data_IF_461211999685
#
_entry.id   IF_461211999685
#
_cell.length_a   1.000
_cell.length_b   1.000
_cell.length_c   1.000
_cell.angle_alpha   90.00
_cell.angle_beta   90.00
_cell.angle_gamma   90.00
#
_symmetry.space_group_name_H-M   'P 1'
#
loop_
_entity.id
_entity.type
_entity.pdbx_description
1 polymer ?
2 polymer ?
3 polymer ?
4 water ?
#
# COMPACT_ATOMS: atom_id res chain seq x y z
N UNK A 25 -2.66 -19.45 10.61
CA UNK A 25 -2.67 -18.08 10.00
C UNK A 25 -2.69 -18.22 8.49
N UNK A 26 -2.75 -17.10 7.77
CA UNK A 26 -2.74 -17.12 6.32
C UNK A 26 -1.65 -16.20 5.76
N UNK A 27 -1.23 -16.46 4.53
CA UNK A 27 -0.24 -15.63 3.84
C UNK A 27 -0.67 -15.34 2.42
N UNK A 28 0.15 -14.59 1.71
CA UNK A 28 -0.22 -14.24 0.35
C UNK A 28 0.92 -13.75 -0.52
N UNK A 29 0.76 -14.04 -1.80
CA UNK A 29 1.67 -13.62 -2.87
C UNK A 29 0.81 -12.79 -3.81
N UNK A 30 0.95 -11.46 -3.80
CA UNK A 30 0.16 -10.54 -4.61
C UNK A 30 0.96 -9.74 -5.64
N UNK A 31 0.43 -9.57 -6.85
CA UNK A 31 1.15 -8.76 -7.83
C UNK A 31 0.31 -7.53 -8.19
N UNK A 32 0.95 -6.37 -8.07
CA UNK A 32 0.31 -5.07 -8.31
C UNK A 32 0.92 -4.49 -9.58
N UNK A 33 0.09 -4.37 -10.60
CA UNK A 33 0.55 -3.94 -11.92
C UNK A 33 -0.17 -2.64 -12.34
N UNK A 34 0.62 -1.72 -12.86
CA UNK A 34 0.12 -0.40 -13.28
C UNK A 34 0.60 -0.03 -14.70
N UNK A 35 -0.33 0.48 -15.48
CA UNK A 35 -0.13 1.00 -16.84
C UNK A 35 -0.90 2.32 -16.96
N UNK A 36 -0.10 3.34 -17.20
CA UNK A 36 -0.52 4.73 -17.30
C UNK A 36 -0.13 5.36 -18.65
N UNK A 37 -1.14 5.63 -19.46
CA UNK A 37 -0.96 6.24 -20.77
C UNK A 37 -0.42 7.67 -20.59
N UNK A 38 0.34 8.09 -21.58
CA UNK A 38 0.93 9.44 -21.58
C UNK A 38 1.11 9.96 -22.99
N UNK A 39 -0.01 10.33 -23.64
CA UNK A 39 -0.01 10.86 -25.01
C UNK A 39 1.01 11.97 -25.26
N UNK A 40 1.19 12.85 -24.28
CA UNK A 40 2.14 13.94 -24.35
C UNK A 40 3.57 13.62 -23.90
N UNK A 41 3.81 12.40 -23.45
CA UNK A 41 5.13 12.00 -23.02
C UNK A 41 5.64 10.71 -23.71
N UNK A 42 4.81 10.00 -24.50
CA UNK A 42 5.29 8.78 -25.17
C UNK A 42 4.47 7.52 -24.86
N UNK A 43 5.03 6.33 -25.10
CA UNK A 43 4.29 5.10 -24.80
C UNK A 43 4.02 5.00 -23.30
N UNK A 44 3.08 4.12 -22.93
CA UNK A 44 2.72 3.94 -21.51
C UNK A 44 3.77 3.47 -20.56
N UNK A 45 3.79 4.12 -19.40
CA UNK A 45 4.69 3.67 -18.34
C UNK A 45 3.97 2.45 -17.75
N UNK A 46 4.74 1.38 -17.64
CA UNK A 46 4.27 0.09 -17.17
C UNK A 46 5.12 -0.47 -16.02
N UNK A 47 4.48 -0.83 -14.91
CA UNK A 47 5.21 -1.40 -13.78
C UNK A 47 4.53 -2.61 -13.16
N UNK A 48 5.36 -3.48 -12.60
CA UNK A 48 4.91 -4.66 -11.87
C UNK A 48 5.56 -4.70 -10.47
N UNK A 49 4.74 -4.85 -9.44
CA UNK A 49 5.31 -4.95 -8.11
C UNK A 49 4.83 -6.25 -7.42
N UNK A 50 5.76 -7.08 -6.95
CA UNK A 50 5.40 -8.32 -6.26
C UNK A 50 5.54 -8.19 -4.73
N UNK A 51 4.62 -8.81 -4.00
CA UNK A 51 4.59 -8.80 -2.54
C UNK A 51 4.31 -10.15 -1.89
N UNK A 52 4.95 -10.38 -0.75
CA UNK A 52 4.63 -11.56 0.08
C UNK A 52 4.22 -10.94 1.44
N UNK A 53 2.93 -10.83 1.65
CA UNK A 53 2.38 -10.21 2.88
C UNK A 53 2.63 -8.69 2.79
N UNK A 54 3.16 -7.97 3.79
CA UNK A 54 3.35 -6.54 3.57
C UNK A 54 4.82 -6.28 3.17
N UNK A 55 5.37 -7.19 2.37
CA UNK A 55 6.79 -7.11 2.04
C UNK A 55 7.02 -7.15 0.54
N UNK A 56 7.39 -6.00 -0.03
CA UNK A 56 7.70 -5.98 -1.45
C UNK A 56 8.98 -6.79 -1.62
N UNK A 57 9.08 -7.57 -2.70
CA UNK A 57 10.24 -8.38 -3.01
C UNK A 57 10.60 -8.36 -4.52
N UNK A 58 9.81 -7.77 -5.42
CA UNK A 58 10.22 -7.69 -6.85
C UNK A 58 9.59 -6.44 -7.48
N UNK A 59 10.22 -5.95 -8.53
CA UNK A 59 9.74 -4.73 -9.18
C UNK A 59 10.15 -4.70 -10.64
N UNK A 60 9.27 -4.19 -11.49
CA UNK A 60 9.56 -4.05 -12.92
C UNK A 60 9.19 -2.63 -13.26
N UNK A 61 10.08 -1.91 -13.96
CA UNK A 61 9.78 -0.51 -14.34
C UNK A 61 10.11 -0.31 -15.80
N UNK A 62 9.14 0.19 -16.56
CA UNK A 62 9.25 0.51 -17.97
C UNK A 62 10.38 1.51 -18.22
N UNK A 63 10.30 2.62 -17.51
CA UNK A 63 11.20 3.75 -17.60
C UNK A 63 12.59 3.56 -17.01
N UNK A 64 12.96 2.34 -16.60
CA UNK A 64 14.30 2.15 -16.04
C UNK A 64 15.34 2.22 -17.16
N UNK A 65 16.61 2.21 -16.78
CA UNK A 65 17.75 2.27 -17.69
C UNK A 65 17.88 0.99 -18.54
N UNK A 66 17.25 -0.07 -18.09
CA UNK A 66 17.24 -1.37 -18.79
C UNK A 66 16.20 -2.18 -18.02
N UNK A 67 14.92 -1.98 -18.40
CA UNK A 67 13.83 -2.66 -17.74
C UNK A 67 14.00 -4.16 -17.60
N UNK A 68 13.89 -4.61 -16.37
CA UNK A 68 13.99 -6.03 -16.02
C UNK A 68 13.41 -6.24 -14.62
N UNK A 69 13.04 -7.48 -14.31
CA UNK A 69 12.52 -7.77 -12.98
C UNK A 69 13.69 -7.68 -12.01
N UNK A 70 13.53 -6.92 -10.92
CA UNK A 70 14.60 -6.77 -9.95
C UNK A 70 14.19 -7.13 -8.53
N UNK A 71 15.16 -7.63 -7.74
CA UNK A 71 14.93 -8.03 -6.35
C UNK A 71 14.75 -6.82 -5.42
N UNK A 72 13.80 -6.88 -4.51
CA UNK A 72 13.55 -5.76 -3.61
C UNK A 72 13.64 -6.21 -2.15
N UNK A 73 13.96 -7.48 -2.00
CA UNK A 73 14.11 -8.17 -0.74
C UNK A 73 15.22 -9.20 -0.96
N UNK A 74 16.16 -9.28 -0.03
CA UNK A 74 17.31 -10.16 -0.14
C UNK A 74 17.06 -11.66 -0.21
N UNK A 75 15.93 -12.12 0.34
CA UNK A 75 15.60 -13.53 0.26
C UNK A 75 15.26 -13.96 -1.17
N UNK A 76 14.87 -13.04 -2.07
CA UNK A 76 14.59 -13.45 -3.46
C UNK A 76 15.89 -13.43 -4.29
N UNK A 77 16.92 -12.76 -3.77
CA UNK A 77 18.22 -12.72 -4.43
C UNK A 77 18.84 -14.14 -4.61
N UNK A 78 18.31 -15.16 -3.96
CA UNK A 78 18.76 -16.54 -4.11
C UNK A 78 18.10 -17.28 -5.29
N UNK A 79 17.69 -16.53 -6.30
CA UNK A 79 17.07 -17.09 -7.50
C UNK A 79 18.03 -17.00 -8.68
N UNK A 80 18.03 -18.07 -9.47
CA UNK A 80 18.89 -18.16 -10.64
C UNK A 80 18.59 -17.16 -11.75
N UNK A 81 19.43 -17.21 -12.80
CA UNK A 81 19.30 -16.32 -13.96
C UNK A 81 18.00 -16.54 -14.69
N UNK A 82 17.64 -17.81 -14.87
CA UNK A 82 16.38 -18.18 -15.50
C UNK A 82 15.22 -17.44 -14.88
N UNK A 83 15.22 -17.29 -13.55
CA UNK A 83 14.16 -16.62 -12.85
C UNK A 83 14.04 -15.15 -13.27
N UNK A 84 15.13 -14.41 -13.35
CA UNK A 84 15.07 -13.00 -13.70
C UNK A 84 14.77 -12.75 -15.17
N UNK A 85 15.11 -13.70 -16.05
CA UNK A 85 14.81 -13.51 -17.47
C UNK A 85 13.39 -13.97 -17.79
N UNK A 86 12.89 -14.98 -17.08
CA UNK A 86 11.54 -15.50 -17.29
C UNK A 86 10.53 -14.44 -16.89
N UNK A 87 10.75 -13.83 -15.72
CA UNK A 87 9.87 -12.79 -15.22
C UNK A 87 9.96 -11.56 -16.10
N UNK A 88 11.19 -11.16 -16.47
CA UNK A 88 11.33 -10.04 -17.42
C UNK A 88 10.55 -10.36 -18.69
N UNK A 89 10.63 -11.57 -19.24
CA UNK A 89 9.85 -11.93 -20.43
C UNK A 89 8.33 -11.76 -20.22
N UNK A 90 7.87 -12.29 -19.11
CA UNK A 90 6.50 -12.24 -18.66
C UNK A 90 6.12 -10.78 -18.47
N UNK A 91 6.98 -9.96 -17.85
CA UNK A 91 6.64 -8.54 -17.74
C UNK A 91 6.56 -7.89 -19.11
N UNK A 92 7.51 -8.21 -19.99
CA UNK A 92 7.54 -7.62 -21.33
C UNK A 92 6.31 -8.07 -22.11
N UNK A 93 5.90 -9.32 -21.92
CA UNK A 93 4.71 -9.83 -22.59
C UNK A 93 3.50 -9.03 -22.14
N UNK A 94 3.38 -8.90 -20.82
CA UNK A 94 2.28 -8.20 -20.18
C UNK A 94 2.09 -6.76 -20.61
N UNK A 95 3.18 -5.99 -20.68
CA UNK A 95 3.12 -4.59 -21.08
C UNK A 95 2.47 -4.40 -22.47
N UNK A 96 2.79 -5.29 -23.42
CA UNK A 96 2.19 -5.21 -24.76
C UNK A 96 0.67 -5.30 -24.67
N UNK A 97 0.19 -6.28 -23.90
CA UNK A 97 -1.25 -6.43 -23.72
C UNK A 97 -1.91 -5.20 -23.09
N UNK A 98 -1.19 -4.52 -22.21
CA UNK A 98 -1.68 -3.35 -21.49
C UNK A 98 -1.75 -2.12 -22.39
N UNK A 99 -0.81 -2.01 -23.31
CA UNK A 99 -0.82 -0.92 -24.29
C UNK A 99 -2.12 -1.08 -25.10
N UNK A 100 -2.35 -2.29 -25.59
CA UNK A 100 -3.56 -2.61 -26.33
C UNK A 100 -4.75 -2.23 -25.45
N UNK A 101 -4.85 -2.90 -24.32
CA UNK A 101 -5.93 -2.64 -23.36
C UNK A 101 -6.21 -1.17 -23.15
N UNK A 102 -5.18 -0.35 -22.95
CA UNK A 102 -5.42 1.06 -22.76
C UNK A 102 -6.26 1.59 -23.95
N UNK A 103 -5.74 1.49 -25.16
CA UNK A 103 -6.47 1.92 -26.37
C UNK A 103 -7.87 1.33 -26.52
N UNK A 104 -8.09 0.06 -26.20
CA UNK A 104 -9.44 -0.50 -26.28
C UNK A 104 -10.39 0.23 -25.33
N UNK A 105 -9.90 0.55 -24.12
CA UNK A 105 -10.72 1.24 -23.13
C UNK A 105 -11.12 2.62 -23.65
N UNK A 106 -10.19 3.29 -24.33
CA UNK A 106 -10.46 4.58 -24.97
C UNK A 106 -11.73 4.47 -25.82
N UNK A 107 -11.76 3.49 -26.71
CA UNK A 107 -12.93 3.25 -27.57
C UNK A 107 -14.18 2.99 -26.72
N UNK A 108 -14.07 2.08 -25.76
CA UNK A 108 -15.17 1.73 -24.89
C UNK A 108 -15.84 2.87 -24.14
N UNK A 109 -15.10 3.90 -23.75
CA UNK A 109 -15.65 5.04 -23.00
C UNK A 109 -15.81 6.30 -23.82
N UNK A 110 -15.45 6.25 -25.09
CA UNK A 110 -15.57 7.40 -25.98
C UNK A 110 -14.76 8.59 -25.46
N UNK A 111 -13.48 8.37 -25.13
CA UNK A 111 -12.69 9.48 -24.62
C UNK A 111 -11.61 9.93 -25.59
N UNK A 112 -11.17 11.17 -25.40
CA UNK A 112 -10.11 11.74 -26.21
C UNK A 112 -8.80 10.98 -26.00
N UNK A 113 -7.86 11.18 -26.90
CA UNK A 113 -6.58 10.50 -26.82
C UNK A 113 -5.44 11.41 -26.37
N UNK A 114 -5.78 12.46 -25.62
CA UNK A 114 -4.75 13.37 -25.11
C UNK A 114 -4.62 13.19 -23.59
N UNK A 115 -5.69 12.68 -22.98
CA UNK A 115 -5.74 12.47 -21.54
C UNK A 115 -5.04 11.24 -20.98
N UNK A 116 -4.16 11.46 -20.02
CA UNK A 116 -3.46 10.35 -19.37
C UNK A 116 -4.50 9.51 -18.65
N UNK A 117 -4.46 8.20 -18.86
CA UNK A 117 -5.41 7.29 -18.22
C UNK A 117 -4.65 6.15 -17.55
N UNK A 118 -5.35 5.40 -16.72
CA UNK A 118 -4.69 4.30 -16.01
C UNK A 118 -5.45 2.97 -16.03
N UNK A 119 -4.69 1.91 -16.06
CA UNK A 119 -5.22 0.55 -15.95
C UNK A 119 -4.41 -0.17 -14.86
N UNK A 120 -5.07 -0.62 -13.80
CA UNK A 120 -4.33 -1.33 -12.74
C UNK A 120 -4.87 -2.73 -12.72
N UNK A 121 -4.03 -3.67 -12.31
CA UNK A 121 -4.36 -5.10 -12.19
C UNK A 121 -3.78 -5.64 -10.89
N UNK A 122 -4.54 -6.39 -10.10
CA UNK A 122 -4.00 -6.98 -8.87
C UNK A 122 -4.35 -8.49 -8.96
N UNK A 123 -3.34 -9.32 -8.89
CA UNK A 123 -3.53 -10.76 -9.03
C UNK A 123 -2.72 -11.51 -8.00
N UNK A 124 -3.31 -12.57 -7.46
CA UNK A 124 -2.63 -13.33 -6.44
C UNK A 124 -3.44 -14.31 -5.59
N UNK A 125 -2.74 -14.89 -4.62
CA UNK A 125 -3.36 -15.88 -3.77
C UNK A 125 -3.10 -15.77 -2.27
N UNK A 126 -4.16 -15.98 -1.51
CA UNK A 126 -4.07 -15.98 -0.05
C UNK A 126 -4.21 -17.46 0.34
N UNK A 127 -3.18 -18.11 0.92
CA UNK A 127 -3.35 -19.50 1.33
C UNK A 127 -3.43 -19.60 2.84
N UNK A 128 -4.20 -20.58 3.33
CA UNK A 128 -4.35 -20.78 4.77
C UNK A 128 -3.11 -21.40 5.38
N UNK A 129 -3.27 -21.87 6.61
CA UNK A 129 -2.18 -22.49 7.38
C UNK A 129 -2.02 -23.98 7.04
N UNK A 130 -3.11 -24.58 6.57
CA UNK A 130 -3.12 -25.97 6.18
C UNK A 130 -2.48 -26.18 4.79
N UNK A 131 -2.12 -25.07 4.16
CA UNK A 131 -1.49 -25.05 2.86
C UNK A 131 -2.51 -24.79 1.76
N UNK A 132 -3.77 -25.13 2.03
CA UNK A 132 -4.84 -24.95 1.05
C UNK A 132 -4.97 -23.50 0.63
N UNK A 133 -5.70 -23.29 -0.44
CA UNK A 133 -5.94 -21.96 -0.98
C UNK A 133 -7.13 -21.31 -0.30
N UNK A 134 -6.89 -20.21 0.40
CA UNK A 134 -7.98 -19.51 1.07
C UNK A 134 -8.76 -18.71 0.02
N UNK A 135 -8.05 -17.99 -0.83
CA UNK A 135 -8.67 -17.16 -1.86
C UNK A 135 -7.71 -16.82 -3.02
N UNK A 136 -8.28 -16.75 -4.21
CA UNK A 136 -7.54 -16.43 -5.44
C UNK A 136 -8.00 -15.07 -5.94
N UNK A 137 -7.08 -14.27 -6.45
CA UNK A 137 -7.41 -12.92 -6.88
C UNK A 137 -7.02 -12.60 -8.32
N UNK A 138 -7.81 -11.77 -9.02
CA UNK A 138 -7.48 -11.41 -10.40
C UNK A 138 -8.46 -10.36 -10.90
N UNK A 139 -8.18 -9.10 -10.57
CA UNK A 139 -9.07 -7.99 -10.90
C UNK A 139 -8.35 -6.78 -11.51
N UNK A 140 -9.15 -5.91 -12.10
CA UNK A 140 -8.62 -4.71 -12.76
C UNK A 140 -9.52 -3.52 -12.44
N UNK A 141 -8.94 -2.35 -12.58
CA UNK A 141 -9.64 -1.09 -12.37
C UNK A 141 -9.16 -0.21 -13.50
N UNK A 142 -9.98 0.74 -13.97
CA UNK A 142 -9.57 1.62 -15.05
C UNK A 142 -9.75 3.06 -14.55
N UNK A 143 -8.67 3.84 -14.54
CA UNK A 143 -8.78 5.19 -13.96
C UNK A 143 -9.21 5.16 -12.47
N UNK A 144 -8.71 4.20 -11.71
CA UNK A 144 -9.03 4.08 -10.28
C UNK A 144 -10.35 3.45 -9.90
N UNK A 145 -11.22 3.14 -10.85
CA UNK A 145 -12.51 2.53 -10.51
C UNK A 145 -12.54 1.07 -10.95
N UNK A 146 -13.22 0.24 -10.18
CA UNK A 146 -13.37 -1.17 -10.52
C UNK A 146 -13.76 -1.27 -12.01
N UNK A 147 -13.30 -2.35 -12.62
CA UNK A 147 -13.54 -2.63 -14.02
C UNK A 147 -14.07 -4.03 -14.24
N UNK A 148 -13.34 -5.04 -13.77
CA UNK A 148 -13.71 -6.43 -13.98
C UNK A 148 -12.94 -7.30 -13.00
N UNK A 149 -13.64 -8.19 -12.32
CA UNK A 149 -13.04 -9.04 -11.30
C UNK A 149 -13.43 -10.50 -11.40
N UNK A 150 -12.45 -11.38 -11.18
CA UNK A 150 -12.69 -12.81 -11.18
C UNK A 150 -13.32 -13.19 -9.84
N UNK A 151 -14.63 -13.42 -9.81
CA UNK A 151 -15.30 -13.79 -8.57
C UNK A 151 -14.48 -14.82 -7.77
N UNK A 152 -14.81 -14.96 -6.49
CA UNK A 152 -14.14 -15.90 -5.59
C UNK A 152 -14.30 -17.36 -6.05
N UNK A 153 -15.32 -17.62 -6.85
CA UNK A 153 -15.58 -18.93 -7.43
C UNK A 153 -14.52 -19.31 -8.44
N UNK A 154 -13.85 -18.30 -8.98
CA UNK A 154 -12.75 -18.45 -9.95
C UNK A 154 -13.24 -19.15 -11.21
N UNK A 155 -14.35 -18.64 -11.71
CA UNK A 155 -15.03 -19.16 -12.86
C UNK A 155 -15.81 -18.10 -13.65
N UNK A 156 -16.44 -17.19 -12.92
CA UNK A 156 -17.26 -16.14 -13.52
C UNK A 156 -16.71 -14.76 -13.19
N UNK A 157 -17.03 -13.75 -14.01
CA UNK A 157 -16.53 -12.39 -13.79
C UNK A 157 -17.59 -11.54 -13.10
N UNK A 158 -17.26 -10.28 -12.86
CA UNK A 158 -18.19 -9.34 -12.27
C UNK A 158 -17.75 -7.96 -12.74
N UNK A 159 -18.61 -7.28 -13.51
CA UNK A 159 -18.28 -5.95 -14.01
C UNK A 159 -19.30 -4.93 -13.54
N UNK A 160 -18.98 -3.65 -13.68
CA UNK A 160 -19.90 -2.63 -13.21
C UNK A 160 -19.96 -1.35 -14.07
N UNK A 161 -20.39 -1.54 -15.28
CA UNK A 161 -20.65 -0.55 -16.31
C UNK A 161 -21.26 -1.37 -17.43
N UNK A 162 -21.11 -0.97 -18.69
CA UNK A 162 -21.61 -1.82 -19.78
C UNK A 162 -20.49 -1.92 -20.81
N UNK A 163 -19.31 -1.49 -20.38
CA UNK A 163 -18.11 -1.52 -21.21
C UNK A 163 -17.25 -2.71 -20.83
N UNK A 164 -17.36 -3.10 -19.56
CA UNK A 164 -16.61 -4.22 -19.00
C UNK A 164 -17.43 -5.51 -19.07
N UNK A 165 -18.67 -5.36 -19.52
CA UNK A 165 -19.55 -6.51 -19.77
C UNK A 165 -19.14 -6.97 -21.18
N UNK A 166 -18.66 -6.01 -21.96
CA UNK A 166 -18.08 -6.26 -23.28
C UNK A 166 -16.82 -7.11 -23.04
N UNK A 167 -16.06 -6.75 -22.02
CA UNK A 167 -14.85 -7.48 -21.63
C UNK A 167 -15.25 -8.81 -21.00
N UNK A 168 -16.31 -8.79 -20.19
CA UNK A 168 -16.79 -10.03 -19.58
C UNK A 168 -17.24 -10.95 -20.70
N UNK A 169 -18.08 -10.45 -21.60
CA UNK A 169 -18.53 -11.25 -22.74
C UNK A 169 -17.32 -11.80 -23.48
N UNK A 170 -16.47 -10.92 -23.98
CA UNK A 170 -15.25 -11.30 -24.68
C UNK A 170 -14.48 -12.43 -23.98
N UNK A 171 -14.04 -12.20 -22.74
CA UNK A 171 -13.28 -13.19 -21.99
C UNK A 171 -14.04 -14.44 -21.62
N UNK A 172 -15.33 -14.32 -21.29
CA UNK A 172 -16.16 -15.47 -20.92
C UNK A 172 -16.23 -16.45 -22.08
N UNK A 173 -16.41 -15.93 -23.29
CA UNK A 173 -16.44 -16.73 -24.50
C UNK A 173 -15.12 -17.51 -24.70
N UNK A 174 -14.00 -16.86 -24.44
CA UNK A 174 -12.68 -17.43 -24.62
C UNK A 174 -12.20 -18.47 -23.61
N UNK A 175 -12.79 -18.55 -22.43
CA UNK A 175 -12.34 -19.51 -21.42
C UNK A 175 -11.14 -18.99 -20.64
N UNK A 176 -11.09 -17.68 -20.44
CA UNK A 176 -10.02 -17.02 -19.70
C UNK A 176 -9.85 -17.55 -18.28
N UNK A 177 -10.93 -17.60 -17.49
CA UNK A 177 -10.86 -18.07 -16.12
C UNK A 177 -10.10 -19.37 -15.88
N UNK A 178 -10.24 -20.38 -16.73
CA UNK A 178 -9.52 -21.64 -16.50
C UNK A 178 -8.02 -21.40 -16.28
N UNK A 179 -7.36 -20.83 -17.28
CA UNK A 179 -5.93 -20.54 -17.20
C UNK A 179 -5.59 -19.65 -16.00
N UNK A 180 -6.41 -18.64 -15.76
CA UNK A 180 -6.23 -17.72 -14.63
C UNK A 180 -6.38 -18.48 -13.34
N UNK A 181 -7.47 -19.25 -13.25
CA UNK A 181 -7.73 -20.07 -12.09
C UNK A 181 -6.71 -21.18 -11.93
N UNK A 182 -5.96 -21.54 -12.98
CA UNK A 182 -4.90 -22.55 -12.86
C UNK A 182 -3.66 -21.93 -12.23
N UNK A 183 -3.40 -20.66 -12.51
CA UNK A 183 -2.27 -19.95 -11.92
C UNK A 183 -2.57 -19.64 -10.44
N UNK A 184 -3.76 -19.17 -10.13
CA UNK A 184 -4.12 -18.89 -8.75
C UNK A 184 -4.09 -20.16 -7.90
N UNK A 185 -4.54 -21.30 -8.43
CA UNK A 185 -4.56 -22.53 -7.64
C UNK A 185 -3.25 -23.31 -7.66
N UNK A 186 -2.48 -23.18 -8.75
CA UNK A 186 -1.24 -23.91 -8.88
C UNK A 186 0.05 -23.21 -8.53
N UNK A 187 0.65 -22.56 -9.51
CA UNK A 187 1.92 -21.83 -9.40
C UNK A 187 2.01 -20.79 -8.30
N UNK A 188 0.96 -20.00 -8.13
CA UNK A 188 0.96 -18.96 -7.09
C UNK A 188 1.26 -19.61 -5.72
N UNK A 189 0.50 -20.65 -5.39
CA UNK A 189 0.63 -21.42 -4.15
C UNK A 189 2.04 -21.99 -3.96
N UNK A 190 2.55 -22.71 -4.94
CA UNK A 190 3.89 -23.28 -4.82
C UNK A 190 4.95 -22.22 -4.68
N UNK A 191 4.87 -21.16 -5.48
CA UNK A 191 5.86 -20.09 -5.38
C UNK A 191 5.75 -19.39 -4.04
N UNK A 192 4.52 -19.17 -3.56
CA UNK A 192 4.34 -18.56 -2.24
C UNK A 192 4.97 -19.52 -1.23
N UNK A 193 4.58 -20.80 -1.34
CA UNK A 193 5.13 -21.84 -0.48
C UNK A 193 6.64 -21.81 -0.46
N UNK A 194 7.28 -21.65 -1.62
CA UNK A 194 8.73 -21.57 -1.67
C UNK A 194 9.19 -20.24 -1.08
N UNK A 195 8.56 -19.12 -1.45
CA UNK A 195 8.97 -17.84 -0.89
C UNK A 195 8.84 -17.84 0.65
N UNK A 196 7.70 -18.29 1.17
CA UNK A 196 7.49 -18.32 2.62
C UNK A 196 8.59 -19.07 3.34
N UNK A 197 8.90 -20.27 2.87
CA UNK A 197 9.94 -21.10 3.44
C UNK A 197 11.35 -20.55 3.24
N UNK A 198 11.59 -19.71 2.21
CA UNK A 198 12.91 -19.18 1.98
C UNK A 198 13.11 -17.76 2.59
N UNK A 199 12.03 -17.15 3.09
CA UNK A 199 12.11 -15.82 3.66
C UNK A 199 11.61 -15.87 5.09
N UNK A 200 11.75 -17.03 5.70
CA UNK A 200 11.29 -17.27 7.05
C UNK A 200 11.95 -16.43 8.14
N UNK A 201 13.12 -15.81 7.93
CA UNK A 201 13.76 -15.01 8.98
C UNK A 201 13.31 -13.53 8.97
N UNK A 202 12.37 -13.24 8.09
CA UNK A 202 11.80 -11.89 7.97
C UNK A 202 10.29 -12.06 7.86
N UNK A 203 9.88 -12.77 6.81
CA UNK A 203 8.46 -13.02 6.53
C UNK A 203 7.87 -13.66 7.76
N UNK A 204 8.60 -14.66 8.24
CA UNK A 204 8.28 -15.30 9.48
C UNK A 204 9.14 -14.58 10.58
N UNK A 205 8.36 -13.77 11.21
CA UNK A 205 8.64 -12.89 12.33
C UNK A 205 7.31 -12.19 12.70
N UNK A 206 7.10 -11.99 13.99
CA UNK A 206 5.92 -11.29 14.48
C UNK A 206 6.45 -10.33 15.51
N UNK A 207 6.44 -9.01 15.20
CA UNK A 207 6.90 -8.06 16.20
C UNK A 207 5.67 -7.40 16.81
N UNK A 208 5.52 -7.56 18.13
CA UNK A 208 4.38 -6.97 18.82
C UNK A 208 4.55 -5.46 18.89
N UNK A 209 3.46 -4.73 18.98
CA UNK A 209 3.55 -3.28 19.05
C UNK A 209 4.03 -2.80 20.42
N UNK A 210 4.85 -1.75 20.53
CA UNK A 210 5.09 -1.23 21.87
C UNK A 210 3.96 -0.19 21.99
N UNK A 211 3.18 -0.18 23.08
CA UNK A 211 2.09 0.78 23.17
C UNK A 211 2.20 1.69 24.39
N UNK A 212 1.60 2.86 24.29
CA UNK A 212 1.59 3.83 25.38
C UNK A 212 0.58 4.92 25.12
N UNK A 213 0.10 5.56 26.17
CA UNK A 213 -0.89 6.62 26.01
C UNK A 213 -0.30 7.97 26.39
N UNK A 214 -0.60 8.99 25.59
CA UNK A 214 -0.12 10.34 25.91
C UNK A 214 -1.31 11.17 26.38
N UNK A 215 -1.07 12.26 27.11
CA UNK A 215 -2.14 13.13 27.62
C UNK A 215 -2.02 14.54 27.03
N UNK A 216 -3.05 15.04 26.37
CA UNK A 216 -2.98 16.40 25.79
C UNK A 216 -4.01 17.40 26.26
N UNK A 217 -3.68 18.19 27.27
CA UNK A 217 -4.58 19.22 27.77
C UNK A 217 -5.01 20.20 26.67
N UNK A 218 -6.26 20.08 26.24
CA UNK A 218 -6.82 20.94 25.21
C UNK A 218 -7.21 22.31 25.75
N UNK A 219 -7.16 23.33 24.89
CA UNK A 219 -7.51 24.70 25.27
C UNK A 219 -8.94 24.82 25.75
N UNK A 220 -9.83 23.99 25.20
CA UNK A 220 -11.24 23.95 25.58
C UNK A 220 -11.53 23.45 26.98
N UNK A 221 -10.50 23.06 27.75
CA UNK A 221 -10.69 22.57 29.11
C UNK A 221 -10.80 21.06 29.20
N UNK A 222 -10.64 20.35 28.08
CA UNK A 222 -10.74 18.91 28.09
C UNK A 222 -9.41 18.27 27.67
N UNK A 223 -9.33 16.95 27.76
CA UNK A 223 -8.09 16.24 27.46
C UNK A 223 -8.22 15.30 26.29
N UNK A 224 -7.15 15.25 25.51
CA UNK A 224 -7.04 14.34 24.37
C UNK A 224 -6.09 13.20 24.77
N UNK A 225 -6.63 12.00 24.87
CA UNK A 225 -5.82 10.84 25.23
C UNK A 225 -5.41 10.17 23.94
N UNK A 226 -4.10 9.98 23.73
CA UNK A 226 -3.64 9.38 22.49
C UNK A 226 -3.00 8.03 22.74
N UNK A 227 -3.55 7.01 22.09
CA UNK A 227 -3.05 5.64 22.22
C UNK A 227 -2.14 5.27 21.05
N UNK A 228 -0.89 4.99 21.37
CA UNK A 228 0.12 4.65 20.39
C UNK A 228 0.49 3.20 20.31
N UNK A 229 0.80 2.74 19.10
CA UNK A 229 1.33 1.42 18.85
C UNK A 229 2.48 1.59 17.82
N UNK A 230 3.67 1.21 18.23
CA UNK A 230 4.91 1.32 17.46
C UNK A 230 5.71 0.00 17.28
N UNK A 231 6.54 -0.14 16.26
CA UNK A 231 7.39 -1.32 16.08
C UNK A 231 6.72 -2.65 15.77
N UNK A 232 5.52 -2.63 15.22
CA UNK A 232 4.82 -3.88 14.98
C UNK A 232 4.82 -4.35 13.55
N UNK A 233 4.80 -5.66 13.45
CA UNK A 233 4.78 -6.40 12.23
C UNK A 233 4.16 -7.79 12.48
N UNK A 234 3.23 -8.20 11.62
CA UNK A 234 2.82 -7.44 10.43
C UNK A 234 2.06 -6.15 10.75
N UNK A 235 1.59 -5.53 9.68
CA UNK A 235 0.90 -4.26 9.75
C UNK A 235 -0.52 -4.34 10.31
N UNK A 236 -1.10 -5.53 10.37
CA UNK A 236 -2.44 -5.76 10.91
C UNK A 236 -2.51 -5.53 12.40
N UNK A 237 -3.39 -4.63 12.86
CA UNK A 237 -3.54 -4.30 14.26
C UNK A 237 -4.93 -3.68 14.56
N UNK A 238 -5.41 -3.75 15.79
CA UNK A 238 -6.69 -3.10 16.11
C UNK A 238 -6.45 -2.31 17.36
N UNK A 239 -6.93 -1.05 17.38
CA UNK A 239 -6.80 -0.14 18.50
C UNK A 239 -8.17 0.37 18.88
N UNK A 240 -8.63 0.26 20.13
CA UNK A 240 -9.97 0.80 20.45
C UNK A 240 -9.96 1.50 21.78
N UNK A 241 -10.89 2.42 21.99
CA UNK A 241 -11.03 3.12 23.26
C UNK A 241 -12.32 2.67 23.92
N UNK A 242 -12.34 2.64 25.25
CA UNK A 242 -13.49 2.18 26.03
C UNK A 242 -13.87 3.04 27.21
N UNK A 243 -15.12 2.90 27.65
CA UNK A 243 -15.61 3.66 28.81
C UNK A 243 -16.46 2.73 29.68
N UNK A 244 -15.86 2.12 30.71
CA UNK A 244 -16.58 1.19 31.58
C UNK A 244 -17.23 0.09 30.72
N UNK A 245 -16.40 -0.48 29.85
CA UNK A 245 -16.85 -1.52 28.94
C UNK A 245 -17.81 -0.97 27.90
N UNK A 246 -17.38 0.07 27.19
CA UNK A 246 -18.22 0.68 26.16
C UNK A 246 -17.40 1.22 24.98
N UNK A 247 -17.54 0.57 23.84
CA UNK A 247 -16.84 0.97 22.61
C UNK A 247 -17.29 2.37 22.18
N UNK A 248 -16.39 3.35 22.27
CA UNK A 248 -16.74 4.72 21.90
C UNK A 248 -16.13 5.16 20.58
N UNK A 249 -16.75 4.73 19.50
CA UNK A 249 -16.32 5.05 18.14
C UNK A 249 -16.66 6.51 17.77
N UNK A 250 -17.72 7.04 18.37
CA UNK A 250 -18.12 8.42 18.14
C UNK A 250 -16.90 9.33 18.38
N UNK A 251 -16.48 9.33 19.62
CA UNK A 251 -15.36 10.05 20.17
C UNK A 251 -13.96 9.64 19.70
N UNK A 252 -13.77 8.67 18.80
CA UNK A 252 -12.43 8.22 18.45
C UNK A 252 -11.87 8.48 17.04
N UNK A 253 -10.79 9.22 17.06
CA UNK A 253 -9.97 9.55 15.89
C UNK A 253 -8.82 8.56 15.84
N UNK A 254 -8.56 7.98 14.68
CA UNK A 254 -7.45 7.06 14.50
C UNK A 254 -6.75 7.35 13.19
N UNK A 255 -5.43 7.17 13.12
CA UNK A 255 -4.74 7.41 11.88
C UNK A 255 -4.53 6.09 11.13
N UNK A 256 -4.35 6.26 9.84
CA UNK A 256 -4.04 5.19 8.93
C UNK A 256 -2.67 4.62 9.36
N UNK A 257 -2.58 3.31 9.48
CA UNK A 257 -1.36 2.57 9.83
C UNK A 257 -0.28 3.00 8.89
N UNK A 258 0.93 3.32 9.35
CA UNK A 258 1.94 3.78 8.40
C UNK A 258 3.25 3.04 8.68
N UNK A 259 4.19 3.10 7.72
CA UNK A 259 5.45 2.43 7.89
C UNK A 259 6.50 3.33 8.57
N UNK A 260 7.33 2.74 9.39
CA UNK A 260 8.42 3.49 10.04
C UNK A 260 9.61 3.57 9.04
N UNK A 261 9.50 2.72 8.03
CA UNK A 261 10.47 2.57 6.96
C UNK A 261 11.47 1.46 7.22
N UNK A 262 11.44 0.82 8.39
CA UNK A 262 12.44 -0.22 8.64
C UNK A 262 11.90 -1.64 8.61
N UNK A 263 10.63 -1.79 8.21
CA UNK A 263 9.99 -3.09 8.17
C UNK A 263 8.92 -3.13 9.24
N UNK A 264 8.94 -2.18 10.18
CA UNK A 264 7.91 -2.17 11.21
C UNK A 264 6.82 -1.13 10.90
N UNK A 265 5.76 -1.09 11.69
CA UNK A 265 4.67 -0.16 11.43
C UNK A 265 4.22 0.61 12.68
N UNK A 266 3.41 1.63 12.45
CA UNK A 266 2.94 2.52 13.49
C UNK A 266 1.47 2.91 13.33
N UNK A 267 0.83 3.17 14.46
CA UNK A 267 -0.57 3.62 14.42
C UNK A 267 -0.98 4.23 15.72
N UNK A 268 -1.93 5.16 15.69
CA UNK A 268 -2.40 5.73 16.93
C UNK A 268 -3.90 5.91 16.85
N UNK A 269 -4.52 6.12 18.02
CA UNK A 269 -5.97 6.35 18.12
C UNK A 269 -6.21 7.32 19.24
N UNK A 270 -7.10 8.32 19.05
CA UNK A 270 -7.33 9.28 20.12
C UNK A 270 -8.78 9.45 20.55
N UNK A 271 -8.92 9.95 21.76
CA UNK A 271 -10.26 10.19 22.30
C UNK A 271 -10.25 11.48 23.13
N UNK A 272 -11.28 12.31 23.01
CA UNK A 272 -11.35 13.54 23.81
C UNK A 272 -12.19 13.20 25.04
N UNK A 273 -11.57 13.31 26.20
CA UNK A 273 -12.18 13.02 27.46
C UNK A 273 -12.27 14.22 28.38
N UNK A 274 -13.34 14.25 29.19
CA UNK A 274 -13.53 15.35 30.13
C UNK A 274 -12.39 15.21 31.16
N UNK A 275 -11.75 16.33 31.49
CA UNK A 275 -10.63 16.37 32.42
C UNK A 275 -11.06 15.93 33.79
N UNK A 276 -10.42 14.89 34.30
CA UNK A 276 -10.76 14.36 35.61
C UNK A 276 -11.45 13.00 35.50
N UNK A 277 -11.85 12.61 34.29
CA UNK A 277 -12.49 11.33 34.06
C UNK A 277 -11.59 10.40 33.24
N UNK A 278 -10.31 10.76 33.10
CA UNK A 278 -9.36 9.95 32.35
C UNK A 278 -9.30 8.50 32.82
N UNK A 279 -9.09 8.29 34.13
CA UNK A 279 -9.01 6.96 34.71
C UNK A 279 -9.90 5.90 34.02
N UNK A 280 -11.13 6.27 33.77
CA UNK A 280 -12.21 5.52 33.14
C UNK A 280 -12.08 5.16 31.68
N UNK A 281 -11.09 5.68 30.95
CA UNK A 281 -10.97 5.33 29.52
C UNK A 281 -9.88 4.31 29.31
N UNK A 282 -10.07 3.40 28.36
CA UNK A 282 -9.05 2.37 28.13
C UNK A 282 -8.79 2.11 26.67
N UNK A 283 -7.52 1.91 26.34
CA UNK A 283 -7.10 1.61 24.98
C UNK A 283 -6.83 0.12 24.91
N UNK A 284 -7.43 -0.56 23.93
CA UNK A 284 -7.27 -2.00 23.76
C UNK A 284 -6.43 -2.19 22.49
N UNK A 285 -5.42 -3.05 22.58
CA UNK A 285 -4.52 -3.33 21.47
C UNK A 285 -4.48 -4.80 21.11
N UNK A 286 -4.96 -5.11 19.92
CA UNK A 286 -5.01 -6.47 19.42
C UNK A 286 -4.04 -6.66 18.24
N UNK A 287 -3.06 -7.52 18.44
CA UNK A 287 -2.06 -7.83 17.42
C UNK A 287 -1.63 -9.29 17.54
N UNK A 288 -1.31 -9.88 16.41
CA UNK A 288 -0.90 -11.27 16.32
C UNK A 288 0.34 -11.59 17.17
N UNK A 289 1.22 -10.60 17.28
CA UNK A 289 2.44 -10.69 18.06
C UNK A 289 2.20 -10.57 19.54
N UNK A 290 0.98 -10.24 19.95
CA UNK A 290 0.65 -10.13 21.37
C UNK A 290 -0.01 -11.41 21.88
N UNK A 291 0.55 -11.92 22.98
CA UNK A 291 0.04 -13.15 23.60
C UNK A 291 -1.42 -12.98 23.98
N UNK A 292 -1.73 -11.85 24.59
CA UNK A 292 -3.07 -11.45 24.98
C UNK A 292 -3.19 -9.98 24.60
N UNK A 293 -4.42 -9.54 24.28
CA UNK A 293 -4.63 -8.14 23.89
C UNK A 293 -4.21 -7.22 24.99
N UNK A 294 -3.60 -6.06 24.70
CA UNK A 294 -3.25 -5.16 25.78
C UNK A 294 -4.40 -4.19 26.09
N UNK A 295 -4.43 -3.73 27.32
CA UNK A 295 -5.40 -2.75 27.80
C UNK A 295 -4.56 -1.70 28.53
N UNK A 296 -4.66 -0.45 28.08
CA UNK A 296 -3.87 0.65 28.62
C UNK A 296 -4.75 1.75 29.16
N UNK A 297 -4.28 2.41 30.21
CA UNK A 297 -4.96 3.54 30.81
C UNK A 297 -3.89 4.61 30.94
N UNK A 298 -4.28 5.87 31.11
CA UNK A 298 -3.27 6.91 31.28
C UNK A 298 -2.98 7.04 32.78
N UNK B 21 -10.76 8.42 -10.49
CA UNK B 21 -10.87 9.63 -11.35
C UNK B 21 -9.95 10.73 -10.83
N UNK B 22 -10.16 11.08 -9.57
CA UNK B 22 -9.32 12.06 -8.90
C UNK B 22 -9.54 11.84 -7.41
N UNK B 23 -8.47 11.51 -6.66
CA UNK B 23 -8.57 11.29 -5.22
C UNK B 23 -7.43 12.04 -4.47
N UNK B 24 -7.82 12.73 -3.43
CA UNK B 24 -6.94 13.57 -2.62
C UNK B 24 -5.95 12.85 -1.71
N UNK B 25 -4.68 13.22 -1.85
CA UNK B 25 -3.61 12.62 -1.04
C UNK B 25 -3.69 12.95 0.42
N UNK B 26 -3.72 11.91 1.26
CA UNK B 26 -3.70 12.08 2.71
C UNK B 26 -2.22 12.09 3.10
N UNK B 27 -1.77 13.02 3.94
CA UNK B 27 -0.37 13.11 4.29
C UNK B 27 -0.05 12.96 5.76
N UNK B 28 0.95 12.13 6.06
CA UNK B 28 1.41 12.03 7.44
C UNK B 28 2.92 12.30 7.40
N UNK B 29 3.40 13.14 8.31
CA UNK B 29 4.82 13.46 8.47
C UNK B 29 5.21 12.98 9.84
N UNK B 30 6.24 12.14 9.92
CA UNK B 30 6.62 11.59 11.22
C UNK B 30 8.00 10.96 11.20
N UNK B 31 8.60 10.87 12.37
CA UNK B 31 9.93 10.27 12.45
C UNK B 31 9.80 8.76 12.61
N UNK B 32 10.75 7.98 12.10
CA UNK B 32 10.78 6.54 12.28
C UNK B 32 10.89 6.08 13.76
N UNK B 33 11.69 6.79 14.56
CA UNK B 33 11.87 6.50 15.99
C UNK B 33 11.39 7.66 16.82
N UNK B 34 11.07 7.39 18.10
CA UNK B 34 10.60 8.46 19.01
C UNK B 34 11.69 9.51 18.95
N UNK B 35 11.27 10.77 18.69
CA UNK B 35 12.21 11.87 18.58
C UNK B 35 12.96 12.34 19.83
N UNK B 36 14.26 12.45 19.68
CA UNK B 36 15.13 12.90 20.74
C UNK B 36 16.08 13.97 20.17
N UNK B 37 16.10 15.15 20.76
CA UNK B 37 17.01 16.20 20.28
C UNK B 37 18.44 15.73 20.50
N UNK B 38 19.31 15.87 19.49
CA UNK B 38 20.68 15.37 19.63
C UNK B 38 20.83 14.04 18.85
N UNK B 39 19.93 13.11 19.11
CA UNK B 39 19.87 11.78 18.49
C UNK B 39 19.37 11.67 17.03
N UNK B 40 20.23 11.15 16.15
CA UNK B 40 19.92 10.94 14.72
C UNK B 40 18.63 10.14 14.45
N UNK B 41 17.96 10.45 13.35
CA UNK B 41 16.68 9.79 13.08
C UNK B 41 16.29 9.86 11.60
N UNK B 42 15.13 9.31 11.29
CA UNK B 42 14.65 9.31 9.92
C UNK B 42 13.28 10.00 9.90
N UNK B 43 13.13 11.00 9.02
CA UNK B 43 11.84 11.71 8.94
C UNK B 43 11.09 11.16 7.75
N UNK B 44 9.82 10.80 7.95
CA UNK B 44 9.01 10.25 6.89
C UNK B 44 7.89 11.18 6.46
N UNK B 45 7.55 11.07 5.18
CA UNK B 45 6.43 11.80 4.64
C UNK B 45 5.69 10.71 3.89
N UNK B 46 4.64 10.16 4.52
CA UNK B 46 3.86 9.07 3.97
C UNK B 46 2.59 9.63 3.31
N UNK B 47 2.45 9.43 2.01
CA UNK B 47 1.32 9.99 1.25
C UNK B 47 0.48 8.92 0.64
N UNK B 48 -0.81 8.88 0.97
CA UNK B 48 -1.67 7.80 0.51
C UNK B 48 -3.00 8.25 -0.07
N UNK B 49 -3.81 7.26 -0.39
CA UNK B 49 -5.17 7.41 -0.90
C UNK B 49 -5.29 8.33 -2.10
N UNK B 50 -4.29 8.38 -2.98
CA UNK B 50 -4.34 9.31 -4.08
C UNK B 50 -4.46 8.74 -5.47
N UNK B 51 -4.96 9.57 -6.35
CA UNK B 51 -5.23 9.28 -7.77
C UNK B 51 -5.39 10.65 -8.41
N UNK B 52 -4.82 10.84 -9.61
CA UNK B 52 -3.92 9.87 -10.25
C UNK B 52 -2.60 9.61 -9.62
N UNK B 53 -1.83 8.69 -10.21
CA UNK B 53 -0.52 8.38 -9.67
C UNK B 53 0.52 9.47 -9.73
N UNK B 54 0.47 10.42 -10.68
CA UNK B 54 1.45 11.50 -10.69
C UNK B 54 1.33 12.38 -9.43
N UNK B 55 2.44 12.60 -8.76
CA UNK B 55 2.46 13.36 -7.50
C UNK B 55 3.83 13.98 -7.33
N UNK B 56 3.94 15.13 -6.67
CA UNK B 56 5.27 15.71 -6.52
C UNK B 56 5.49 15.93 -5.05
N UNK B 57 6.54 15.32 -4.48
CA UNK B 57 6.81 15.42 -3.06
C UNK B 57 8.15 16.07 -2.80
N UNK B 58 8.15 16.96 -1.80
CA UNK B 58 9.36 17.66 -1.39
C UNK B 58 9.42 17.69 0.13
N UNK B 59 10.60 17.48 0.70
CA UNK B 59 10.78 17.52 2.15
C UNK B 59 11.65 18.74 2.39
N UNK B 60 11.16 19.58 3.28
CA UNK B 60 11.72 20.87 3.57
C UNK B 60 12.27 21.04 4.95
N UNK B 61 13.41 21.70 5.04
CA UNK B 61 14.03 22.01 6.32
C UNK B 61 14.14 23.54 6.41
N UNK B 62 13.57 24.11 7.46
CA UNK B 62 13.61 25.55 7.63
C UNK B 62 13.26 26.24 6.30
N UNK B 63 12.22 25.75 5.61
CA UNK B 63 11.79 26.26 4.33
C UNK B 63 12.66 25.92 3.13
N UNK B 64 13.86 25.39 3.37
CA UNK B 64 14.74 25.04 2.26
C UNK B 64 14.49 23.59 1.91
N UNK B 65 14.57 23.28 0.61
CA UNK B 65 14.33 21.92 0.16
C UNK B 65 15.50 21.01 0.56
N UNK B 66 15.16 19.85 1.11
CA UNK B 66 16.18 18.88 1.58
C UNK B 66 16.66 18.12 0.36
N UNK B 67 17.98 18.11 0.15
CA UNK B 67 18.54 17.41 -1.00
C UNK B 67 18.52 15.92 -1.06
N UNK B 68 18.98 15.22 -0.02
CA UNK B 68 18.93 13.76 -0.13
C UNK B 68 17.64 13.19 0.46
N UNK B 69 16.67 13.04 -0.42
CA UNK B 69 15.35 12.53 -0.04
C UNK B 69 14.99 11.31 -0.88
N UNK B 70 14.84 10.20 -0.18
CA UNK B 70 14.51 8.93 -0.82
C UNK B 70 13.03 8.69 -0.94
N UNK B 71 12.64 8.14 -2.08
CA UNK B 71 11.24 7.82 -2.34
C UNK B 71 11.11 6.30 -2.55
N UNK B 72 10.02 5.76 -2.04
CA UNK B 72 9.76 4.32 -2.07
C UNK B 72 8.28 3.91 -1.88
N UNK B 73 8.07 2.62 -2.03
CA UNK B 73 6.75 2.00 -1.97
C UNK B 73 5.89 2.72 -3.02
N UNK B 74 6.30 2.68 -4.29
CA UNK B 74 5.51 3.33 -5.35
C UNK B 74 4.52 2.28 -5.82
N UNK B 75 3.35 2.16 -5.18
CA UNK B 75 2.37 1.14 -5.56
C UNK B 75 0.98 1.59 -5.21
N UNK B 76 0.10 0.63 -4.91
CA UNK B 76 -1.27 0.95 -4.61
C UNK B 76 -1.90 -0.10 -3.73
N UNK B 77 -3.14 0.10 -3.32
CA UNK B 77 -3.78 -0.86 -2.45
C UNK B 77 -5.04 -1.51 -3.01
N UNK B 78 -5.56 -2.43 -2.21
CA UNK B 78 -6.79 -3.15 -2.49
C UNK B 78 -7.88 -2.26 -3.10
N UNK B 79 -8.10 -1.08 -2.52
CA UNK B 79 -9.09 -0.13 -2.97
C UNK B 79 -8.74 0.66 -4.26
N UNK B 80 -7.57 0.36 -4.79
CA UNK B 80 -6.89 0.90 -5.96
C UNK B 80 -6.15 2.20 -5.75
N UNK B 81 -6.35 2.89 -4.62
CA UNK B 81 -5.67 4.17 -4.46
C UNK B 81 -4.19 3.94 -4.37
N UNK B 82 -3.40 4.98 -4.61
CA UNK B 82 -1.96 4.93 -4.62
C UNK B 82 -1.32 5.56 -3.39
N UNK B 83 -0.08 5.19 -3.13
CA UNK B 83 0.62 5.76 -1.98
C UNK B 83 2.12 5.80 -2.21
N UNK B 84 2.85 6.45 -1.32
CA UNK B 84 4.29 6.54 -1.47
C UNK B 84 4.93 6.99 -0.15
N UNK B 85 6.15 6.53 0.15
CA UNK B 85 6.88 6.92 1.35
C UNK B 85 8.16 7.70 0.98
N UNK B 86 8.23 8.99 1.26
CA UNK B 86 9.47 9.74 1.01
C UNK B 86 10.09 9.86 2.40
N UNK B 87 11.43 9.87 2.48
CA UNK B 87 12.18 9.94 3.71
C UNK B 87 13.59 10.51 3.58
N UNK B 88 14.09 11.03 4.68
CA UNK B 88 15.42 11.62 4.71
C UNK B 88 15.97 11.49 6.14
N UNK B 89 17.27 11.65 6.26
CA UNK B 89 17.96 11.52 7.54
C UNK B 89 17.95 12.85 8.29
N UNK B 90 17.78 12.86 9.61
CA UNK B 90 17.82 14.13 10.29
C UNK B 90 18.07 14.00 11.78
N UNK B 91 18.43 15.11 12.41
CA UNK B 91 18.60 15.17 13.85
C UNK B 91 17.65 16.21 14.43
N UNK B 92 16.60 15.72 15.10
CA UNK B 92 15.65 16.64 15.69
C UNK B 92 16.44 17.64 16.54
N UNK B 93 15.91 18.85 16.64
CA UNK B 93 16.49 19.93 17.41
C UNK B 93 15.35 20.81 17.89
N UNK B 94 15.65 21.74 18.79
CA UNK B 94 14.65 22.62 19.36
C UNK B 94 14.34 23.81 18.45
N UNK B 95 15.18 24.09 17.45
CA UNK B 95 14.94 25.24 16.59
C UNK B 95 14.60 24.96 15.16
N UNK B 96 14.96 23.77 14.68
CA UNK B 96 14.70 23.42 13.30
C UNK B 96 13.25 23.05 13.07
N UNK B 97 12.77 23.38 11.88
CA UNK B 97 11.39 23.17 11.47
C UNK B 97 11.41 22.32 10.24
N UNK B 98 10.59 21.28 10.27
CA UNK B 98 10.52 20.42 9.13
C UNK B 98 9.10 20.35 8.55
N UNK B 99 9.00 20.06 7.26
CA UNK B 99 7.69 19.96 6.66
C UNK B 99 7.75 19.14 5.37
N UNK B 100 6.58 18.78 4.86
CA UNK B 100 6.50 17.99 3.62
C UNK B 100 5.54 18.71 2.68
N UNK B 101 5.91 18.86 1.41
CA UNK B 101 5.07 19.58 0.46
C UNK B 101 4.58 18.63 -0.62
N UNK B 102 3.28 18.51 -0.78
CA UNK B 102 2.73 17.60 -1.78
C UNK B 102 2.01 18.34 -2.89
N UNK B 103 2.43 18.08 -4.12
CA UNK B 103 1.78 18.69 -5.28
C UNK B 103 1.03 17.58 -5.98
N UNK B 104 -0.29 17.73 -6.14
CA UNK B 104 -1.11 16.72 -6.81
C UNK B 104 -2.33 17.37 -7.51
N UNK B 105 -2.69 16.94 -8.73
CA UNK B 105 -3.80 17.49 -9.51
C UNK B 105 -5.18 17.53 -8.89
N UNK B 106 -5.41 16.74 -7.85
CA UNK B 106 -6.70 16.81 -7.15
C UNK B 106 -6.88 18.16 -6.40
N UNK B 107 -5.81 18.90 -6.18
CA UNK B 107 -5.88 20.15 -5.43
C UNK B 107 -5.26 21.33 -6.15
N UNK B 108 -5.89 22.49 -6.01
CA UNK B 108 -5.40 23.73 -6.60
C UNK B 108 -3.91 23.93 -6.26
N UNK B 109 -3.63 24.20 -4.99
CA UNK B 109 -2.26 24.42 -4.55
C UNK B 109 -1.69 23.23 -3.79
N UNK B 110 -0.36 23.18 -3.73
CA UNK B 110 0.33 22.11 -3.03
C UNK B 110 0.02 22.26 -1.55
N UNK B 111 0.08 21.16 -0.82
CA UNK B 111 -0.18 21.18 0.60
C UNK B 111 1.11 20.89 1.37
N UNK B 112 1.44 21.83 2.23
CA UNK B 112 2.59 21.76 3.12
C UNK B 112 2.12 21.25 4.48
N UNK B 113 2.67 20.12 4.97
CA UNK B 113 2.30 19.68 6.32
C UNK B 113 3.57 19.71 7.21
N UNK B 114 3.57 20.51 8.27
CA UNK B 114 4.70 20.57 9.20
C UNK B 114 4.71 19.35 10.14
N UNK B 115 5.91 18.98 10.54
CA UNK B 115 6.14 17.86 11.41
C UNK B 115 5.63 18.25 12.78
N UNK B 116 4.79 17.41 13.40
CA UNK B 116 4.31 17.67 14.78
C UNK B 116 4.74 16.38 15.47
N UNK B 117 5.75 16.49 16.34
CA UNK B 117 6.38 15.33 16.94
C UNK B 117 5.56 14.49 17.88
N UNK B 118 4.72 15.08 18.72
CA UNK B 118 3.89 14.22 19.57
C UNK B 118 2.50 14.43 19.07
N UNK B 119 2.21 13.88 17.88
CA UNK B 119 0.87 14.07 17.37
C UNK B 119 0.05 12.93 17.93
N UNK C 1 6.14 -16.01 -8.14
CA UNK C 1 6.10 -15.96 -9.62
C UNK C 1 4.84 -15.25 -10.11
N UNK C 2 5.00 -14.31 -11.04
CA UNK C 2 3.83 -13.52 -11.42
C UNK C 2 2.87 -14.12 -12.39
N UNK C 3 1.73 -13.47 -12.56
CA UNK C 3 0.68 -13.90 -13.48
C UNK C 3 0.94 -13.41 -14.93
N UNK C 4 0.45 -14.13 -15.92
CA UNK C 4 0.65 -13.72 -17.31
C UNK C 4 -0.65 -13.26 -17.94
N UNK C 5 -0.60 -12.19 -18.74
CA UNK C 5 -1.84 -11.77 -19.41
C UNK C 5 -2.28 -12.78 -20.50
N UNK C 6 -1.34 -13.60 -20.96
CA UNK C 6 -1.55 -14.62 -21.97
C UNK C 6 -2.07 -14.09 -23.33
N UNK C 7 -1.91 -12.80 -23.52
CA UNK C 7 -2.36 -11.99 -24.66
C UNK C 7 -3.87 -11.96 -24.80
N UNK C 8 -4.55 -12.03 -23.65
CA UNK C 8 -6.02 -11.97 -23.62
C UNK C 8 -6.31 -10.54 -23.18
N UNK C 9 -6.66 -9.67 -24.13
CA UNK C 9 -6.89 -8.26 -23.80
C UNK C 9 -8.31 -7.89 -23.37
N UNK C 10 -8.56 -6.60 -23.09
CA UNK C 10 -9.87 -6.20 -22.59
C UNK C 10 -10.93 -6.00 -23.67
#
# INVERSE_FOLDING_TARGET
MGAMAPRTLLLLLAAALGPTQTRAGSHSLRYFVTAVSRPGFGEPRYMEVGYVDNTEFVRFDSDAENPRYEPRARWIEQEGPEYWERETRRAKGNEQSFRVDLRTALRYYNQSAGGSHTLQWMAGCDVESDGRLLRGYWQFAYDGCDYIALNEDLKTWTAADMAAQITRRKWEQAGAAERDRAYLEGECVEWLRRYLKNGNATLLRTDPPKAHVTHHRRPEGDVTLRCWALGFYPADITLTWQLNGEELTQEMELVETRPAGDGTFQKWASVVVPLGKEQKYTCHVEHEGLPEPLTLRWGKEEPPSSTKTNTVIIAVPVVLGAVVILGAVMAFVMKRRRNTGGKGGDYALAPGSQSSDMSLPDCKV
MARSVTLVFLVLVSLTGLYAIQKTPQIQVYSRHPPENGKPNILNCYVTQFHPPHIEIQMLKNGKKIPKVEMSDMSFSKDWSFYILAHTEFTPTETDTYACRVKHDSMAEPKTVYWDRDM
RGPGRAFVTI
#
